data_IF_734321240184
#
_entry.id   IF_734321240184
#
_cell.length_a   1.000
_cell.length_b   1.000
_cell.length_c   1.000
_cell.angle_alpha   90.00
_cell.angle_beta   90.00
_cell.angle_gamma   90.00
#
_symmetry.space_group_name_H-M   'P 1'
#
loop_
_entity.id
_entity.type
_entity.pdbx_description
1 polymer ?
#
# COMPACT_ATOMS: atom_id res chain seq x y z
N UNK A 1 13.74 -7.99 -14.54
CA UNK A 1 13.01 -6.53 -14.79
C UNK A 1 12.34 -6.29 -13.17
N UNK A 2 13.02 -4.88 -13.29
CA UNK A 2 12.41 -3.92 -12.17
C UNK A 2 11.31 -3.95 -11.18
N UNK A 3 10.79 -3.96 -12.43
CA UNK A 3 8.86 -3.58 -12.27
C UNK A 3 8.31 -5.07 -10.90
N UNK A 4 9.03 -6.36 -11.41
CA UNK A 4 8.95 -7.22 -11.17
C UNK A 4 8.98 -7.59 -9.77
N UNK A 5 10.37 -6.36 -9.40
CA UNK A 5 10.62 -6.56 -7.39
C UNK A 5 9.94 -5.60 -7.05
N UNK A 6 9.59 -4.17 -7.63
CA UNK A 6 8.88 -3.02 -7.34
C UNK A 6 10.28 -2.11 -6.60
N UNK A 7 11.27 -2.13 -7.60
CA UNK A 7 12.69 -1.61 -7.28
C UNK A 7 12.63 -0.50 -8.53
N UNK A 8 13.25 0.96 -8.36
CA UNK A 8 13.34 1.80 -9.08
C UNK A 8 14.96 1.29 -9.59
N UNK A 9 15.57 2.23 -10.90
CA UNK A 9 16.95 1.98 -10.91
C UNK A 9 17.63 3.08 -10.12
N UNK A 10 17.21 3.82 -9.39
CA UNK A 10 18.05 4.50 -8.04
C UNK A 10 17.90 3.17 -6.92
N UNK A 11 16.84 2.99 -6.36
CA UNK A 11 17.23 1.76 -5.45
C UNK A 11 17.43 0.79 -6.04
N UNK A 12 18.30 0.24 -7.33
CA UNK A 12 18.97 -0.68 -7.45
C UNK A 12 20.29 -0.66 -6.94
N UNK A 13 20.57 0.35 -6.78
CA UNK A 13 22.17 1.31 -6.35
C UNK A 13 22.53 1.31 -5.10
N UNK A 14 21.20 0.73 -4.21
CA UNK A 14 21.19 0.62 -2.89
C UNK A 14 21.93 -0.87 -2.47
N UNK A 15 23.04 -0.96 -1.66
CA UNK A 15 23.74 -2.12 -1.19
C UNK A 15 23.18 -2.16 0.05
N UNK A 16 22.90 -1.70 0.55
CA UNK A 16 23.08 -1.58 2.61
C UNK A 16 21.94 -1.99 2.74
N UNK A 17 20.59 -2.00 1.79
CA UNK A 17 18.97 -2.31 2.35
C UNK A 17 18.54 -3.45 1.78
N UNK A 18 17.90 -4.27 2.33
CA UNK A 18 16.92 -5.02 1.64
C UNK A 18 15.30 -3.92 0.63
N UNK A 19 14.95 -4.89 0.13
CA UNK A 19 13.99 -4.07 -1.06
C UNK A 19 12.43 -3.73 0.29
N UNK A 20 11.81 -3.23 0.25
CA UNK A 20 10.79 -2.92 1.93
C UNK A 20 9.64 -3.06 0.93
N UNK A 21 9.59 -2.68 -0.61
CA UNK A 21 8.44 -2.27 -1.50
C UNK A 21 7.96 -3.85 -2.34
N UNK A 22 8.85 -4.69 -1.77
CA UNK A 22 8.42 -5.92 -2.81
C UNK A 22 7.80 -6.99 -2.11
N UNK A 23 6.20 -6.76 -2.87
CA UNK A 23 5.37 -7.60 -2.30
C UNK A 23 5.20 -8.97 -2.58
N UNK A 24 6.47 -9.56 -2.74
CA UNK A 24 6.70 -11.04 -2.63
C UNK A 24 5.57 -11.53 -3.83
N UNK A 25 5.50 -10.71 -4.81
CA UNK A 25 4.40 -11.39 -5.97
C UNK A 25 4.47 -10.68 -7.55
N UNK A 26 5.53 -10.81 -8.31
CA UNK A 26 5.45 -10.22 -9.24
C UNK A 26 4.65 -9.45 -9.83
N UNK A 27 3.04 -10.50 -9.85
CA UNK A 27 1.73 -9.49 -10.61
C UNK A 27 1.59 -8.52 -9.60
N UNK A 28 1.38 -8.65 -7.96
CA UNK A 28 1.02 -7.56 -7.30
C UNK A 28 2.30 -6.53 -7.61
N UNK A 29 4.04 -6.53 -7.27
CA UNK A 29 4.82 -5.62 -7.86
C UNK A 29 4.16 -4.89 -9.36
N UNK A 30 3.71 -5.68 -10.13
CA UNK A 30 3.81 -4.78 -11.81
C UNK A 30 2.10 -4.36 -11.21
N UNK A 31 1.58 -4.99 -10.99
CA UNK A 31 0.18 -3.61 -10.35
C UNK A 31 0.51 -2.85 -9.70
N UNK A 32 1.26 -2.28 -9.38
CA UNK A 32 1.99 -1.00 -8.59
C UNK A 32 1.33 0.05 -9.78
N UNK A 33 2.20 -0.52 -11.11
CA UNK A 33 2.05 0.58 -11.96
C UNK A 33 1.17 0.49 -12.99
N UNK A 34 0.78 -0.75 -13.44
CA UNK A 34 0.04 -1.16 -14.33
C UNK A 34 -1.91 -1.12 -13.44
N UNK A 35 -1.79 -0.53 -12.38
CA UNK A 35 -3.65 -0.69 -11.94
C UNK A 35 -3.46 -1.97 -11.66
N UNK A 36 -4.89 -2.14 -11.33
CA UNK A 36 -5.53 -3.22 -11.17
C UNK A 36 -5.93 -4.11 -12.34
N UNK A 37 -5.49 -5.51 -12.26
CA UNK A 37 -5.42 -6.50 -13.79
C UNK A 37 -6.40 -6.11 -14.33
N UNK A 38 -6.64 -5.45 -16.01
CA UNK A 38 -7.46 -4.79 -16.85
C UNK A 38 -6.88 -4.68 -18.25
N UNK A 39 -7.64 -4.76 -18.99
CA UNK A 39 -7.29 -4.32 -20.48
C UNK A 39 -6.59 -3.66 -21.02
N UNK A 40 -6.43 -2.25 -19.89
CA UNK A 40 -5.58 -1.40 -20.31
C UNK A 40 -3.97 -1.52 -20.14
N UNK A 41 -3.97 -3.06 -19.75
CA UNK A 41 -2.66 -3.43 -19.30
C UNK A 41 -1.63 -3.35 -21.12
N UNK A 42 -2.25 -3.26 -21.92
CA UNK A 42 -1.79 -4.31 -23.48
C UNK A 42 -1.86 -2.86 -24.29
N UNK A 43 -2.20 -1.70 -23.33
CA UNK A 43 -2.44 -0.34 -23.85
C UNK A 43 -1.54 0.40 -23.16
N UNK A 44 -0.90 1.49 -24.29
CA UNK A 44 -0.52 2.67 -23.90
C UNK A 44 -1.08 3.80 -23.35
N UNK A 45 -1.59 3.69 -22.26
CA UNK A 45 -2.70 4.62 -21.37
C UNK A 45 -2.20 4.57 -19.81
N UNK A 46 -2.84 5.71 -19.33
CA UNK A 46 -2.87 5.44 -17.64
C UNK A 46 -3.75 4.56 -17.70
N UNK A 47 -3.55 3.83 -15.95
CA UNK A 47 -4.09 2.88 -15.78
C UNK A 47 -5.73 3.41 -15.41
N UNK A 48 -6.33 2.66 -15.99
CA UNK A 48 -8.26 2.89 -15.39
C UNK A 48 -8.64 2.25 -14.23
N UNK A 49 -7.49 1.68 -13.49
CA UNK A 49 -7.88 1.35 -11.45
C UNK A 49 -6.26 1.74 -10.94
N UNK A 50 -5.79 2.72 -11.10
CA UNK A 50 -4.66 3.15 -10.41
C UNK A 50 -4.89 2.67 -8.87
N UNK A 51 -3.87 1.41 -8.53
CA UNK A 51 -3.72 1.26 -6.90
C UNK A 51 -2.95 1.83 -5.87
N UNK A 52 -2.47 2.97 -6.17
CA UNK A 52 -1.20 4.18 -5.78
C UNK A 52 -1.22 5.68 -6.29
N UNK A 53 -1.43 6.15 -5.17
CA UNK A 53 -1.50 7.95 -5.39
C UNK A 53 -0.42 8.20 -5.94
N UNK A 54 0.46 7.40 -6.50
CA UNK A 54 2.24 8.07 -6.82
C UNK A 54 2.72 8.69 -5.42
N UNK A 55 2.38 9.08 -4.29
CA UNK A 55 3.00 9.99 -3.19
C UNK A 55 3.36 8.42 -2.11
N UNK A 56 2.54 7.39 -2.10
CA UNK A 56 2.87 7.13 -1.04
C UNK A 56 2.60 4.53 -1.46
N UNK A 57 3.60 4.32 -0.87
CA UNK A 57 3.65 3.09 -1.32
C UNK A 57 3.79 2.18 -0.46
N UNK A 58 2.72 0.80 -0.48
CA UNK A 58 2.23 -0.12 0.64
C UNK A 58 3.27 -1.06 0.77
N UNK A 59 4.18 -1.39 2.03
CA UNK A 59 5.34 -1.87 2.26
C UNK A 59 5.00 -3.64 2.57
N UNK A 60 6.11 -4.30 2.38
CA UNK A 60 5.99 -6.04 2.69
C UNK A 60 5.19 -6.16 4.27
N UNK A 61 4.73 -6.90 3.99
CA UNK A 61 3.61 -6.80 5.41
C UNK A 61 2.80 -6.04 5.77
N UNK A 62 2.48 -5.25 5.58
CA UNK A 62 2.01 -3.81 6.01
C UNK A 62 0.42 -4.39 5.83
N UNK A 63 -0.41 -3.88 6.89
CA UNK A 63 -1.63 -4.42 7.20
C UNK A 63 -2.67 -2.82 6.99
N UNK A 64 -2.79 -2.32 5.93
CA UNK A 64 -3.47 -1.08 5.57
C UNK A 64 -5.20 -1.15 6.18
N UNK A 65 -5.81 -0.57 7.05
CA UNK A 65 -7.20 -0.91 6.63
C UNK A 65 -7.54 -0.06 5.54
N UNK A 66 -8.65 -1.00 4.84
CA UNK A 66 -9.32 -0.49 3.30
C UNK A 66 -9.60 1.12 3.28
N UNK A 67 -8.82 1.55 2.81
CA UNK A 67 -9.48 3.17 2.34
C UNK A 67 -10.31 3.08 1.47
N UNK A 68 -11.69 3.14 2.12
CA UNK A 68 -12.65 3.07 0.24
C UNK A 68 -12.56 4.16 -0.43
N UNK A 69 -12.04 4.68 -1.69
CA UNK A 69 -12.33 5.30 -2.60
C UNK A 69 -13.20 6.41 -2.49
N UNK A 70 -13.14 7.44 -2.08
CA UNK A 70 -14.37 8.91 -2.29
C UNK A 70 -14.15 8.81 -3.39
N UNK A 71 -14.82 8.15 -4.23
CA UNK A 71 -15.31 8.65 -5.70
C UNK A 71 -16.40 8.24 -6.66
N UNK A 72 -17.40 7.83 -5.67
CA UNK A 72 -18.63 7.29 -6.62
C UNK A 72 -19.92 8.28 -6.10
N UNK A 73 -19.45 9.52 -7.41
CA UNK A 73 -20.54 10.61 -7.54
C UNK A 73 -21.57 9.64 -8.48
N UNK A 74 -22.65 8.90 -7.49
CA UNK A 74 -23.60 8.39 -8.38
C UNK A 74 -24.83 8.93 -7.59
N UNK A 75 -25.90 9.64 -8.05
CA UNK A 75 -27.39 10.54 -7.07
C UNK A 75 -27.80 8.76 -7.09
N UNK A 76 -28.15 7.89 -5.99
CA UNK A 76 -29.30 7.45 -6.06
C UNK A 76 -29.67 7.24 -3.93
N UNK A 77 -30.60 7.96 -4.13
CA UNK A 77 -31.45 7.99 -2.77
C UNK A 77 -31.87 6.71 -2.72
N UNK A 78 -31.68 6.22 -1.24
CA UNK A 78 -32.94 5.93 -0.28
C UNK A 78 -32.70 5.68 0.91
N UNK A 79 -33.31 6.66 2.02
CA UNK A 79 -33.89 6.46 3.46
C UNK A 79 -34.19 4.67 3.99
N UNK A 80 -33.39 4.32 4.75
CA UNK A 80 -34.11 3.43 6.05
C UNK A 80 -33.44 3.50 7.12
N UNK A 81 -33.42 3.94 8.13
CA UNK A 81 -33.12 3.62 9.59
C UNK A 81 -33.03 2.28 10.18
N UNK A 82 -31.69 2.07 10.69
CA UNK A 82 -31.99 0.79 11.40
C UNK A 82 -30.48 0.51 12.12
N UNK A 83 -30.69 0.96 13.28
CA UNK A 83 -30.36 1.13 14.23
C UNK A 83 -29.54 -0.32 14.52
N UNK A 84 -27.90 -0.60 14.68
CA UNK A 84 -27.84 -1.54 14.77
C UNK A 84 -26.40 -1.36 15.13
N UNK A 85 -25.84 -1.10 16.40
CA UNK A 85 -24.13 -0.87 17.02
C UNK A 85 -23.26 -2.35 16.10
N UNK A 86 -22.79 -2.37 14.93
CA UNK A 86 -21.82 -2.73 14.36
C UNK A 86 -20.35 -1.82 14.52
N UNK A 87 -19.89 -2.14 15.39
CA UNK A 87 -18.76 -1.64 15.85
C UNK A 87 -17.82 -0.68 14.83
N UNK A 88 -17.99 0.63 14.80
CA UNK A 88 -17.63 1.53 13.52
C UNK A 88 -16.52 1.11 13.53
N UNK A 89 -15.61 0.82 12.58
CA UNK A 89 -14.64 1.04 12.36
C UNK A 89 -14.45 2.25 11.64
N UNK A 90 -14.09 3.10 12.04
CA UNK A 90 -13.96 4.34 11.42
C UNK A 90 -13.23 4.65 10.79
N UNK A 91 -13.64 5.69 9.68
CA UNK A 91 -13.04 5.63 8.33
C UNK A 91 -11.52 6.05 8.86
N UNK A 92 -10.03 5.82 8.54
CA UNK A 92 -9.38 6.23 9.46
C UNK A 92 -8.80 7.62 7.94
N UNK A 93 -8.63 9.18 8.87
CA UNK A 93 -7.83 10.14 7.77
C UNK A 93 -6.77 9.67 7.37
N UNK A 94 -6.34 10.25 6.68
CA UNK A 94 -4.54 10.17 5.90
C UNK A 94 -3.48 10.61 6.92
N UNK A 95 -4.31 11.34 7.66
CA UNK A 95 -3.18 11.72 8.86
C UNK A 95 -3.13 10.45 10.04
N UNK A 96 -4.31 10.07 10.21
CA UNK A 96 -4.08 9.07 10.74
C UNK A 96 -3.46 7.75 10.80
N UNK A 97 -3.88 7.19 9.17
CA UNK A 97 -2.98 6.43 8.39
C UNK A 97 -1.41 6.77 8.66
N UNK A 98 -0.81 8.33 8.09
CA UNK A 98 0.25 8.33 8.21
C UNK A 98 0.95 8.29 9.56
N UNK A 99 0.40 8.78 11.05
CA UNK A 99 0.68 8.77 11.96
C UNK A 99 0.66 7.24 12.84
N UNK A 100 -0.07 5.85 12.47
CA UNK A 100 0.21 4.69 12.47
C UNK A 100 1.80 4.17 11.82
N UNK A 101 1.80 4.56 10.63
CA UNK A 101 2.98 3.97 9.77
C UNK A 101 3.67 5.13 10.41
N UNK A 102 4.21 6.29 10.56
CA UNK A 102 5.47 6.42 11.32
C UNK A 102 5.32 6.34 12.68
N UNK A 103 4.54 5.84 13.45
CA UNK A 103 4.60 5.65 15.17
C UNK A 103 5.07 3.75 14.98
N UNK A 104 4.69 3.00 14.04
CA UNK A 104 4.71 1.66 14.17
C UNK A 104 6.84 1.03 13.77
N UNK A 105 7.02 2.40 12.88
CA UNK A 105 8.39 2.40 12.46
C UNK A 105 9.23 2.28 13.63
N UNK A 106 8.85 2.99 15.00
CA UNK A 106 9.70 3.22 16.43
C UNK A 106 9.52 1.75 17.10
N UNK A 107 8.49 0.99 16.72
CA UNK A 107 8.52 -0.23 17.35
C UNK A 107 9.00 -1.34 17.05
N UNK A 108 9.31 -1.45 15.37
CA UNK A 108 10.05 -2.29 14.99
C UNK A 108 11.35 -2.68 15.12
N UNK A 109 12.26 -1.48 15.56
CA UNK A 109 13.69 -1.00 15.51
C UNK A 109 13.92 -1.63 17.14
N UNK A 110 12.81 -1.86 18.16
CA UNK A 110 13.62 -2.24 19.38
C UNK A 110 13.64 -4.19 19.38
N UNK A 111 13.21 -4.49 18.13
CA UNK A 111 13.07 -6.35 18.39
C UNK A 111 14.29 -6.76 17.24
N UNK A 112 15.46 -5.90 16.73
CA UNK A 112 16.14 -6.79 15.89
C UNK A 112 17.80 -6.49 16.77
N UNK A 113 17.65 -5.65 17.31
CA UNK A 113 19.40 -5.42 18.18
C UNK A 113 19.67 -6.32 18.83
N UNK A 114 19.69 -7.93 18.48
CA UNK A 114 20.82 -8.77 19.13
C UNK A 114 20.75 -9.75 18.75
N UNK A 115 22.01 -9.33 17.37
CA UNK A 115 22.96 -10.76 16.92
C UNK A 115 24.47 -10.18 17.33
N UNK A 116 25.22 -10.63 18.32
CA UNK A 116 27.16 -9.97 18.26
C UNK A 116 27.27 -11.44 17.15
N UNK A 117 28.02 -10.35 16.37
CA UNK A 117 29.14 -11.35 15.46
C UNK A 117 29.92 -11.81 16.12
N UNK A 118 30.27 -13.60 16.68
CA UNK A 118 31.81 -14.11 16.97
C UNK A 118 32.03 -14.67 15.96
N UNK A 119 33.11 -14.54 15.58
CA UNK A 119 34.66 -15.24 15.41
C UNK A 119 34.64 -15.13 13.91
#
# INVERSE_FOLDING_TARGET
PLACKNVTAIEELYDNMSNPYDLDSSLKNLSQIMGAPGFDWLLPVAPCRPLTDGISYTRRGEELPEATDENHEGPSSSSSDSDGESSHMARLTPEEIWSERYSSWSRGRSSNSEQPATA
#
